data_IF_597903207774
#
_entry.id   IF_597903207774
#
_cell.length_a   1.000
_cell.length_b   1.000
_cell.length_c   1.000
_cell.angle_alpha   90.00
_cell.angle_beta   90.00
_cell.angle_gamma   90.00
#
_symmetry.space_group_name_H-M   'P 1'
#
loop_
_entity.id
_entity.type
_entity.pdbx_description
1 polymer ?
#
# COMPACT_ATOMS: atom_id res chain seq x y z
N UNK A 1 -15.21 2.73 23.87
CA UNK A 1 -13.69 2.03 23.00
C UNK A 1 -13.92 3.05 21.74
N UNK A 2 -12.29 2.96 21.72
CA UNK A 2 -11.65 3.40 20.86
C UNK A 2 -11.95 3.00 19.44
N UNK A 3 -12.97 3.78 18.62
CA UNK A 3 -13.00 3.36 17.50
C UNK A 3 -11.54 3.29 16.63
N UNK A 4 -10.75 2.43 15.77
CA UNK A 4 -9.99 2.51 14.83
C UNK A 4 -10.64 3.17 13.97
N UNK A 5 -9.60 4.23 13.54
CA UNK A 5 -9.78 5.39 12.62
C UNK A 5 -9.26 4.27 11.15
N UNK A 6 -10.25 4.72 10.25
CA UNK A 6 -9.71 3.75 9.00
C UNK A 6 -8.15 3.67 8.54
N UNK A 7 -7.53 2.83 7.98
CA UNK A 7 -6.41 2.94 7.39
C UNK A 7 -6.23 3.59 6.29
N UNK A 8 -6.19 4.93 5.71
CA UNK A 8 -6.21 5.03 4.55
C UNK A 8 -4.75 4.37 3.53
N UNK A 9 -5.50 4.18 2.57
CA UNK A 9 -4.55 3.14 1.58
C UNK A 9 -4.62 4.00 0.03
N UNK A 10 -4.37 3.91 -0.69
CA UNK A 10 -4.04 4.18 -2.22
C UNK A 10 -4.27 3.09 -3.14
N UNK A 11 -5.12 3.12 -4.19
CA UNK A 11 -5.38 2.07 -4.78
C UNK A 11 -5.58 2.95 -6.46
N UNK A 12 -4.65 1.70 -6.88
CA UNK A 12 -3.99 2.65 -8.07
C UNK A 12 -4.74 1.79 -9.48
N UNK A 13 -5.95 1.97 -9.96
CA UNK A 13 -7.06 1.25 -11.04
C UNK A 13 -7.95 2.11 -12.04
N UNK A 14 -8.39 1.41 -13.18
CA UNK A 14 -9.14 1.95 -14.04
C UNK A 14 -10.03 1.37 -13.63
N UNK A 15 -10.55 0.41 -12.61
CA UNK A 15 -12.01 -0.47 -12.34
C UNK A 15 -12.29 -0.24 -11.12
N UNK A 16 -13.64 0.67 -10.72
CA UNK A 16 -14.38 0.85 -9.25
C UNK A 16 -14.51 -0.67 -8.33
N UNK A 17 -14.45 -1.59 -9.53
CA UNK A 17 -14.60 -2.84 -8.96
C UNK A 17 -13.55 -3.59 -8.60
N UNK A 18 -12.64 -3.12 -8.85
CA UNK A 18 -11.34 -3.79 -8.27
C UNK A 18 -10.84 -2.79 -6.90
N UNK A 19 -11.49 -1.21 -6.68
CA UNK A 19 -11.18 -0.98 -5.83
C UNK A 19 -12.27 -1.50 -4.40
N UNK A 20 -13.49 -1.95 -4.49
CA UNK A 20 -14.56 -2.22 -4.21
C UNK A 20 -14.07 -4.07 -3.41
N UNK A 21 -14.16 -4.92 -4.11
CA UNK A 21 -12.79 -5.88 -3.83
C UNK A 21 -11.60 -5.72 -2.83
N UNK A 22 -11.05 -4.79 -3.35
CA UNK A 22 -10.19 -4.93 -2.40
C UNK A 22 -10.93 -4.13 -0.48
N UNK A 23 -11.73 -3.44 -0.35
CA UNK A 23 -11.98 -2.87 0.27
C UNK A 23 -12.94 -3.65 1.66
N UNK A 24 -13.89 -4.65 0.74
CA UNK A 24 -14.38 -6.12 0.84
C UNK A 24 -13.75 -7.26 1.56
N UNK A 25 -12.58 -7.64 0.96
CA UNK A 25 -11.65 -8.05 1.22
C UNK A 25 -11.15 -7.88 2.73
N UNK A 26 -10.63 -7.13 2.82
CA UNK A 26 -9.78 -6.33 3.94
C UNK A 26 -10.97 -5.99 4.93
N UNK A 27 -11.76 -5.64 5.09
CA UNK A 27 -13.19 -5.27 5.89
C UNK A 27 -13.36 -6.48 6.59
N UNK A 28 -13.58 -7.79 5.50
CA UNK A 28 -14.03 -9.12 5.65
C UNK A 28 -12.84 -9.70 6.82
N UNK A 29 -11.64 -9.33 6.63
CA UNK A 29 -10.71 -9.65 7.41
C UNK A 29 -9.82 -8.55 8.59
N UNK A 30 -11.08 -8.07 9.09
CA UNK A 30 -11.54 -7.56 10.40
C UNK A 30 -10.28 -5.83 10.06
N UNK A 31 -10.02 -5.52 8.86
CA UNK A 31 -9.05 -4.22 8.79
C UNK A 31 -10.28 -3.06 8.06
N UNK A 32 -10.39 -2.04 8.82
CA UNK A 32 -10.95 -1.15 8.45
C UNK A 32 -9.98 -0.16 8.03
N UNK A 33 -10.26 0.04 6.29
CA UNK A 33 -9.64 0.94 5.71
C UNK A 33 -10.59 1.44 4.55
N UNK A 34 -9.50 2.68 4.45
CA UNK A 34 -10.16 3.68 3.57
C UNK A 34 -9.43 3.88 2.13
N UNK A 35 -9.87 3.38 0.96
CA UNK A 35 -9.34 3.13 -0.04
C UNK A 35 -9.78 4.21 -0.89
N UNK A 36 -8.26 5.31 -1.78
CA UNK A 36 -8.37 6.20 -2.41
C UNK A 36 -8.41 6.17 -3.92
N UNK A 37 -9.00 5.67 -4.09
CA UNK A 37 -8.97 5.55 -5.99
C UNK A 37 -8.67 6.44 -6.41
N UNK A 38 -7.39 5.86 -6.66
CA UNK A 38 -6.56 6.27 -8.57
C UNK A 38 -6.61 5.97 -9.43
N UNK A 39 -7.09 6.53 -10.58
CA UNK A 39 -8.12 6.14 -11.49
C UNK A 39 -6.35 5.84 -12.50
N UNK A 40 -5.39 6.73 -12.76
CA UNK A 40 -4.54 6.94 -13.69
C UNK A 40 -3.42 7.40 -13.20
N UNK A 41 -2.13 6.81 -13.81
CA UNK A 41 -0.81 7.22 -13.11
C UNK A 41 0.02 8.68 -13.00
N UNK A 42 -0.91 9.48 -14.05
CA UNK A 42 -1.05 10.76 -13.55
C UNK A 42 -1.64 11.74 -12.38
N UNK A 43 -2.57 10.81 -12.28
CA UNK A 43 -3.28 11.38 -10.46
C UNK A 43 -2.07 11.41 -9.42
N UNK A 44 -1.50 9.72 -9.62
CA UNK A 44 -0.65 9.08 -8.34
C UNK A 44 0.09 10.19 -8.17
N UNK A 45 0.87 10.99 -8.30
CA UNK A 45 2.16 12.03 -7.46
C UNK A 45 1.00 12.94 -6.46
N UNK A 46 -0.27 13.27 -6.87
CA UNK A 46 -0.95 14.60 -6.35
C UNK A 46 -1.30 13.31 -4.93
N UNK A 47 -1.67 12.13 -5.33
CA UNK A 47 -2.59 11.09 -4.09
C UNK A 47 -1.12 10.60 -3.15
N UNK A 48 0.07 10.79 -3.57
CA UNK A 48 0.91 10.51 -2.90
C UNK A 48 1.49 11.55 -1.66
N UNK A 49 1.75 12.85 -2.36
CA UNK A 49 2.44 13.95 -1.91
C UNK A 49 0.98 14.28 -0.85
N UNK A 50 0.02 14.24 -0.82
CA UNK A 50 -0.66 14.59 0.15
C UNK A 50 -0.73 13.99 1.60
N UNK A 51 -0.07 12.68 1.09
CA UNK A 51 0.38 11.96 2.58
C UNK A 51 -0.98 11.67 2.93
N UNK A 52 -0.32 10.59 4.38
CA UNK A 52 -1.52 10.14 5.39
C UNK A 52 -1.81 8.75 5.03
N UNK A 53 -1.06 8.12 3.19
CA UNK A 53 -1.58 6.60 3.23
C UNK A 53 -0.13 5.76 3.68
N UNK A 54 -0.87 4.71 4.01
CA UNK A 54 -0.07 3.71 4.48
C UNK A 54 0.49 2.49 3.32
N UNK A 55 0.31 2.25 2.36
CA UNK A 55 0.02 1.69 1.24
C UNK A 55 -0.31 1.63 -0.39
N UNK A 56 -0.08 1.59 -1.01
CA UNK A 56 -0.28 1.75 -2.51
C UNK A 56 -0.49 0.14 -2.64
N UNK A 57 -1.84 0.25 -3.39
CA UNK A 57 -1.87 -1.17 -4.43
C UNK A 57 -2.38 -0.83 -5.61
N UNK A 58 -1.81 -0.89 -6.76
CA UNK A 58 -1.01 -0.84 -8.09
C UNK A 58 -1.48 -1.92 -8.88
N UNK A 59 -2.83 -1.80 -9.70
CA UNK A 59 -3.17 -2.75 -10.42
C UNK A 59 -2.56 -2.45 -11.88
N UNK A 60 -1.64 -3.32 -12.18
CA UNK A 60 -0.56 -3.98 -13.48
C UNK A 60 -1.06 -5.31 -14.28
N UNK A 61 -1.55 -4.86 -15.29
CA UNK A 61 -2.21 -5.27 -16.71
C UNK A 61 -2.05 -4.48 -17.54
N UNK A 62 -2.58 -5.21 -18.90
CA UNK A 62 -2.19 -4.70 -20.40
C UNK A 62 -2.62 -3.58 -21.04
N UNK A 63 -3.82 -2.75 -19.97
CA UNK A 63 -4.18 -1.25 -20.15
C UNK A 63 -3.57 -0.70 -19.15
N UNK A 64 -2.75 -0.97 -18.15
CA UNK A 64 -2.47 0.05 -17.25
C UNK A 64 -1.10 0.40 -17.71
N UNK A 65 -0.41 1.23 -16.64
CA UNK A 65 1.34 1.60 -16.28
C UNK A 65 1.70 0.02 -15.60
N UNK A 66 3.37 0.11 -16.05
CA UNK A 66 3.85 -1.10 -15.69
C UNK A 66 4.45 -0.62 -14.28
N UNK A 67 4.68 -2.16 -13.32
CA UNK A 67 5.43 -1.83 -12.55
C UNK A 67 6.72 -0.52 -12.59
N UNK A 68 7.42 -0.63 -13.89
CA UNK A 68 8.45 0.21 -13.62
C UNK A 68 8.20 1.45 -13.44
N UNK A 69 6.93 2.67 -14.47
CA UNK A 69 6.48 3.51 -13.95
C UNK A 69 5.78 4.14 -12.51
N UNK A 70 5.29 2.98 -12.29
CA UNK A 70 4.90 2.81 -11.01
C UNK A 70 5.72 3.35 -9.89
N UNK A 71 6.81 2.62 -9.94
CA UNK A 71 7.97 2.56 -8.43
C UNK A 71 8.65 3.76 -9.11
N UNK A 72 9.16 3.70 -10.37
CA UNK A 72 9.86 5.59 -10.79
C UNK A 72 8.58 6.68 -10.13
N UNK A 73 7.22 6.86 -10.41
CA UNK A 73 6.78 7.91 -9.04
C UNK A 73 6.45 7.87 -8.02
N UNK A 74 6.75 6.55 -7.63
CA UNK A 74 6.94 6.96 -5.99
C UNK A 74 8.08 7.07 -5.91
N UNK A 75 9.31 6.87 -6.49
CA UNK A 75 10.72 7.51 -6.02
C UNK A 75 10.79 9.02 -6.44
N UNK A 76 10.16 9.86 -7.13
CA UNK A 76 10.21 10.94 -7.33
C UNK A 76 9.38 11.90 -6.77
N UNK A 77 8.49 10.89 -6.04
CA UNK A 77 7.41 11.82 -4.79
C UNK A 77 8.08 11.87 -3.45
N UNK A 78 9.78 10.95 -3.26
CA UNK A 78 10.36 10.28 -2.33
C UNK A 78 9.16 9.84 -1.62
N UNK A 79 8.10 8.92 -1.76
CA UNK A 79 7.13 8.29 -1.06
C UNK A 79 7.57 6.77 -0.47
N UNK A 80 7.88 6.73 0.95
CA UNK A 80 7.91 5.99 1.50
C UNK A 80 6.85 4.83 2.16
N UNK A 81 5.80 4.75 1.38
CA UNK A 81 4.76 3.26 1.67
C UNK A 81 5.04 2.19 1.04
N UNK A 82 4.59 1.04 1.48
CA UNK A 82 5.09 0.00 0.74
C UNK A 82 4.32 -0.15 -0.41
N UNK A 83 5.07 -0.77 -1.38
CA UNK A 83 3.63 -0.79 -3.01
C UNK A 83 3.56 -2.61 -3.35
N UNK A 84 2.47 -2.76 -3.01
CA UNK A 84 1.64 -4.23 -3.67
C UNK A 84 1.40 -4.16 -5.22
N UNK A 85 1.44 -4.75 -6.06
CA UNK A 85 1.36 -4.71 -7.13
C UNK A 85 0.11 -5.94 -7.20
N UNK A 86 -1.28 -5.66 -7.69
CA UNK A 86 -1.67 -6.50 -8.17
C UNK A 86 -2.16 -6.82 -9.45
N UNK A 87 -2.36 -8.14 -9.70
CA UNK A 87 -2.18 -8.89 -11.40
C UNK A 87 -3.33 -10.12 -11.03
N UNK A 88 -3.73 -10.11 -12.66
CA UNK A 88 -4.18 -11.08 -12.42
C UNK A 88 -4.06 -12.34 -12.38
N UNK A 89 -2.85 -12.91 -13.23
CA UNK A 89 -1.93 -13.92 -12.87
C UNK A 89 -0.59 -13.53 -12.08
N UNK A 90 0.13 -14.63 -11.17
CA UNK A 90 1.06 -14.24 -10.14
C UNK A 90 2.04 -15.68 -10.39
N UNK A 91 2.97 -15.75 -10.30
CA UNK A 91 3.76 -16.43 -10.11
C UNK A 91 5.29 -16.23 -9.66
N UNK A 92 5.80 -16.95 -9.64
CA UNK A 92 7.32 -16.55 -8.60
C UNK A 92 8.52 -16.29 -9.71
N UNK A 93 8.24 -15.68 -10.56
CA UNK A 93 8.93 -14.64 -11.90
C UNK A 93 8.69 -13.61 -11.79
N UNK A 94 7.52 -13.24 -11.66
CA UNK A 94 6.65 -11.91 -11.59
C UNK A 94 6.54 -11.55 -10.45
N UNK A 95 6.94 -12.22 -9.42
CA UNK A 95 7.13 -11.34 -7.67
C UNK A 95 8.07 -11.09 -7.97
N UNK A 96 8.98 -12.02 -8.50
CA UNK A 96 10.61 -11.88 -8.28
C UNK A 96 11.16 -10.23 -8.87
N UNK A 97 10.24 -10.28 -10.13
CA UNK A 97 10.96 -9.21 -10.91
C UNK A 97 10.05 -7.68 -10.39
N UNK A 98 9.04 -7.70 -9.75
CA UNK A 98 8.54 -6.55 -9.36
C UNK A 98 9.17 -6.10 -7.90
N UNK A 99 9.47 -7.50 -7.03
CA UNK A 99 10.54 -7.06 -6.04
C UNK A 99 12.12 -6.31 -5.98
N UNK A 100 12.43 -6.72 -7.33
CA UNK A 100 13.72 -6.27 -7.69
C UNK A 100 13.19 -4.80 -8.47
N UNK A 101 12.05 -4.21 -8.33
CA UNK A 101 11.91 -2.60 -8.68
C UNK A 101 11.49 -2.11 -7.40
N UNK A 102 11.77 -2.76 -6.45
CA UNK A 102 11.41 -2.09 -5.03
C UNK A 102 9.98 -2.12 -4.89
N UNK A 103 9.17 -3.13 -5.64
CA UNK A 103 7.90 -3.48 -4.50
C UNK A 103 7.71 -4.90 -3.59
N UNK A 104 6.62 -4.77 -2.52
CA UNK A 104 6.70 -5.26 -1.77
C UNK A 104 6.29 -6.81 -1.66
N UNK A 105 5.29 -6.49 -2.64
CA UNK A 105 4.94 -8.00 -3.12
C UNK A 105 4.08 -8.10 -4.11
N UNK A 106 3.38 -8.95 -4.61
CA UNK A 106 2.60 -8.96 -5.74
C UNK A 106 1.18 -10.19 -5.34
N UNK A 107 0.14 -9.58 -5.39
CA UNK A 107 -1.25 -10.15 -5.43
C UNK A 107 -2.02 -10.18 -5.99
N UNK A 108 -3.15 -10.73 -6.18
CA UNK A 108 -3.74 -10.99 -6.91
C UNK A 108 -5.68 -11.08 -5.95
N UNK A 109 -6.43 -10.32 -6.74
CA UNK A 109 -7.81 -10.76 -6.26
C UNK A 109 -8.34 -12.25 -6.54
N UNK A 110 -7.96 -12.78 -7.33
CA UNK A 110 -8.08 -14.26 -7.46
C UNK A 110 -8.31 -15.34 -6.10
N UNK A 111 -7.03 -14.70 -5.62
CA UNK A 111 -6.78 -15.69 -3.93
C UNK A 111 -7.26 -14.71 -2.73
N UNK A 112 -8.09 -14.19 -2.07
CA UNK A 112 -8.23 -13.36 -1.35
C UNK A 112 -7.66 -13.84 -0.16
N UNK A 113 -7.04 -14.97 0.28
CA UNK A 113 -6.40 -15.19 1.47
C UNK A 113 -5.34 -14.73 1.35
N UNK A 114 -4.32 -14.88 0.07
CA UNK A 114 -3.11 -13.90 0.08
C UNK A 114 -3.25 -12.94 0.20
N UNK A 115 -3.78 -12.14 -0.15
CA UNK A 115 -4.35 -10.34 -0.13
C UNK A 115 -4.21 -10.31 0.98
N UNK A 116 -5.06 -10.79 1.78
CA UNK A 116 -5.69 -10.65 3.21
C UNK A 116 -3.89 -10.80 4.14
N UNK A 117 -3.46 -12.24 3.62
CA UNK A 117 -2.14 -11.84 4.43
C UNK A 117 -1.52 -10.90 4.21
N UNK A 118 -0.86 -11.10 2.95
CA UNK A 118 -0.45 -9.47 2.58
C UNK A 118 -0.34 -8.71 3.29
N UNK A 119 -1.54 -7.79 2.89
CA UNK A 119 -2.17 -6.50 3.40
C UNK A 119 -1.34 -6.78 4.88
N UNK A 120 -2.05 -7.52 5.85
CA UNK A 120 -1.78 -7.62 7.25
C UNK A 120 -0.56 -7.95 7.92
N UNK A 121 -0.09 -8.35 7.05
CA UNK A 121 1.54 -8.18 7.71
C UNK A 121 2.63 -6.93 7.21
N UNK A 122 1.88 -6.40 5.94
CA UNK A 122 2.39 -5.01 5.72
C UNK A 122 1.68 -3.72 6.71
N UNK A 123 0.34 -3.71 7.02
CA UNK A 123 0.22 -2.82 7.84
C UNK A 123 0.60 -3.23 9.54
N UNK A 124 0.75 -4.19 9.48
CA UNK A 124 1.35 -4.74 11.21
C UNK A 124 2.62 -3.86 11.05
N UNK A 125 3.53 -4.61 10.31
CA UNK A 125 4.71 -3.55 9.89
C UNK A 125 4.92 -2.24 10.18
N UNK A 126 3.98 -1.24 9.47
CA UNK A 126 3.74 -0.09 9.62
C UNK A 126 3.68 0.23 10.95
N UNK A 127 2.80 -0.46 11.43
CA UNK A 127 2.29 0.11 12.53
C UNK A 127 3.49 0.16 13.86
N UNK A 128 4.31 -1.28 13.50
CA UNK A 128 5.04 -1.24 14.34
C UNK A 128 6.11 -0.03 14.07
N UNK A 129 6.81 0.17 12.51
CA UNK A 129 7.78 0.71 12.29
C UNK A 129 7.62 2.59 13.00
N UNK A 130 6.18 2.99 12.97
CA UNK A 130 5.81 3.84 13.79
C UNK A 130 5.66 3.94 14.87
N UNK A 131 5.47 3.05 15.85
CA UNK A 131 5.26 3.09 17.19
C UNK A 131 6.74 3.09 18.01
N UNK A 132 7.68 2.38 16.91
CA UNK A 132 9.22 2.86 16.86
C UNK A 132 9.77 4.22 16.73
N UNK A 133 9.49 4.45 15.81
CA UNK A 133 9.91 5.92 15.69
C UNK A 133 9.46 6.62 16.48
N UNK A 134 7.88 6.85 16.83
CA UNK A 134 7.51 7.58 17.91
C UNK A 134 8.28 7.69 19.62
N UNK A 135 8.34 6.15 20.14
CA UNK A 135 8.98 6.35 20.53
C UNK A 135 10.33 6.54 20.95
N UNK A 136 11.38 6.61 19.69
CA UNK A 136 12.66 7.26 19.78
C UNK A 136 12.64 8.69 20.32
N UNK A 137 11.41 9.27 19.10
CA UNK A 137 11.08 10.89 19.24
C UNK A 137 10.93 11.58 20.55
N UNK A 138 10.14 10.73 21.02
CA UNK A 138 9.81 10.91 22.47
C UNK A 138 10.80 10.69 23.85
N UNK A 139 11.96 9.64 23.83
CA UNK A 139 13.09 9.52 23.72
C UNK A 139 13.98 10.76 24.23
N UNK A 140 13.95 11.26 22.73
CA UNK A 140 15.13 12.62 22.42
C UNK A 140 14.72 13.11 23.04
N UNK A 141 13.22 13.92 23.01
CA UNK A 141 12.81 15.17 23.76
C UNK A 141 13.02 15.05 24.81
N UNK A 142 12.77 13.84 25.58
CA UNK A 142 13.16 13.69 26.95
C UNK A 142 14.72 14.17 27.28
N UNK A 143 15.67 13.48 27.15
CA UNK A 143 16.84 13.48 27.45
C UNK A 143 17.37 14.70 26.75
N UNK A 144 16.60 15.70 25.45
CA UNK A 144 16.90 16.93 25.68
C UNK A 144 17.10 18.02 26.39
N UNK A 145 15.98 17.44 27.33
CA UNK A 145 15.30 18.66 28.83
C UNK A 145 16.03 18.22 29.95
N UNK A 146 17.22 16.93 29.71
CA UNK A 146 18.47 17.30 31.45
C UNK A 146 19.34 17.78 30.92
#
# INVERSE_FOLDING_TARGET
MAEQAAVPMIVLTRHQDNVEAINSTLRNAGHAVHCNWVRELNDLPDALTKGGAYMLIAFVGPDTADTTKIMSVCKQTDARIPVLIARDQVDEDIIAAAMAQGARDVVTLKTPARLRAVVSRELEAHRQARALSSTLSSAREYHDQL
#
